data_IF_426428631868
#
_entry.id   IF_426428631868
#
_cell.length_a   1.000
_cell.length_b   1.000
_cell.length_c   1.000
_cell.angle_alpha   90.00
_cell.angle_beta   90.00
_cell.angle_gamma   90.00
#
_symmetry.space_group_name_H-M   'P 1'
#
loop_
_entity.id
_entity.type
_entity.pdbx_description
1 polymer ?
#
# COMPACT_ATOMS: atom_id res chain seq x y z
N UNK A 1 4.75 16.37 22.00
CA UNK A 1 4.51 14.80 21.04
C UNK A 1 3.28 14.55 21.55
N UNK A 2 2.85 14.31 20.77
CA UNK A 2 1.63 13.35 20.93
C UNK A 2 1.93 11.96 20.89
N UNK A 3 1.38 11.22 22.18
CA UNK A 3 1.59 9.68 22.38
C UNK A 3 0.63 8.90 22.31
N UNK A 4 -0.37 9.48 21.62
CA UNK A 4 -1.45 8.43 21.39
C UNK A 4 -0.86 7.23 20.20
N UNK A 5 -0.44 5.71 20.35
CA UNK A 5 -0.62 5.15 19.77
C UNK A 5 -1.61 4.27 19.23
N UNK A 6 -1.86 3.59 17.90
CA UNK A 6 -3.31 3.81 17.08
C UNK A 6 -2.98 2.22 17.44
N UNK A 7 -4.30 1.59 18.03
CA UNK A 7 -4.37 0.22 18.30
C UNK A 7 -4.65 -0.81 16.81
N UNK A 8 -4.64 -1.85 17.00
CA UNK A 8 -4.90 -2.75 15.55
C UNK A 8 -6.44 -2.70 15.78
N UNK A 9 -7.16 -3.13 14.43
CA UNK A 9 -8.47 -3.28 14.11
C UNK A 9 -8.76 -4.06 13.51
N UNK A 10 -7.51 -4.76 13.16
CA UNK A 10 -8.02 -6.11 12.10
C UNK A 10 -7.89 -7.20 12.73
N UNK A 11 -7.08 -7.74 13.99
CA UNK A 11 -6.80 -8.57 14.69
C UNK A 11 -7.41 -9.45 15.04
N UNK A 12 -7.46 -11.00 14.41
CA UNK A 12 -8.41 -12.00 14.64
C UNK A 12 -9.90 -12.03 13.39
N UNK A 13 -9.29 -10.32 12.69
CA UNK A 13 -10.42 -10.47 11.48
C UNK A 13 -9.65 -10.83 10.33
N UNK A 14 -8.80 -10.39 9.95
CA UNK A 14 -8.02 -10.37 8.62
C UNK A 14 -6.38 -10.42 8.91
N UNK A 15 -6.13 -10.70 10.04
CA UNK A 15 -4.88 -11.85 10.39
C UNK A 15 -4.56 -12.03 11.56
N UNK A 16 -3.91 -13.23 12.09
CA UNK A 16 -3.74 -13.76 13.62
C UNK A 16 -3.85 -12.45 14.52
N UNK A 17 -5.10 -13.22 15.38
CA UNK A 17 -4.78 -12.08 16.87
C UNK A 17 -3.75 -12.99 17.80
N UNK A 18 -2.71 -13.88 17.55
CA UNK A 18 -1.75 -14.31 18.46
C UNK A 18 -0.81 -13.45 17.84
N UNK A 19 0.20 -13.45 18.36
CA UNK A 19 1.78 -12.90 18.33
C UNK A 19 2.35 -14.35 17.56
N UNK A 20 2.70 -15.25 18.20
CA UNK A 20 3.58 -15.92 17.52
C UNK A 20 2.82 -17.01 16.34
N UNK A 21 1.78 -16.86 15.93
CA UNK A 21 0.72 -17.56 15.03
C UNK A 21 1.23 -16.54 14.44
N UNK A 22 0.99 -15.52 14.15
CA UNK A 22 0.90 -14.03 13.25
C UNK A 22 2.42 -13.94 12.70
N UNK A 23 3.37 -14.49 13.80
CA UNK A 23 5.15 -13.97 13.12
C UNK A 23 5.48 -15.41 12.53
N UNK A 24 5.05 -16.27 12.46
CA UNK A 24 5.50 -17.68 11.88
C UNK A 24 4.83 -17.47 11.07
N UNK A 25 3.34 -16.95 10.74
CA UNK A 25 2.54 -17.03 9.41
C UNK A 25 3.13 -15.95 7.86
N UNK A 26 3.57 -14.67 8.65
CA UNK A 26 4.28 -13.99 7.70
C UNK A 26 6.18 -14.58 7.60
N UNK A 27 6.47 -14.75 8.33
CA UNK A 27 7.82 -15.38 8.21
C UNK A 27 7.23 -16.50 6.87
N UNK A 28 6.64 -17.66 6.93
CA UNK A 28 6.41 -18.69 6.32
C UNK A 28 6.26 -18.06 5.00
N UNK A 29 5.15 -17.07 4.80
CA UNK A 29 4.79 -16.31 3.55
C UNK A 29 5.85 -16.04 2.90
N UNK A 30 6.60 -15.08 3.17
CA UNK A 30 7.79 -14.50 3.04
C UNK A 30 8.60 -15.77 2.46
N UNK A 31 9.04 -16.53 3.15
CA UNK A 31 10.21 -17.39 3.04
C UNK A 31 9.58 -18.56 1.65
N UNK A 32 8.60 -18.54 1.44
CA UNK A 32 7.55 -19.40 0.60
C UNK A 32 7.76 -19.02 -0.83
N UNK A 33 7.85 -17.52 -0.80
CA UNK A 33 7.33 -16.68 -2.40
C UNK A 33 8.71 -15.92 -2.14
N UNK A 34 10.00 -16.02 -2.06
CA UNK A 34 11.11 -15.48 -2.68
C UNK A 34 11.25 -15.53 -3.75
N UNK A 35 11.74 -14.11 -4.95
CA UNK A 35 11.84 -14.28 -5.87
C UNK A 35 12.90 -13.28 -6.33
N UNK A 36 13.67 -13.44 -7.69
CA UNK A 36 14.84 -12.58 -7.99
C UNK A 36 14.42 -10.88 -7.83
N UNK A 37 15.51 -10.84 -7.11
CA UNK A 37 15.72 -9.01 -6.71
C UNK A 37 16.61 -8.30 -7.68
N UNK A 38 15.98 -7.37 -8.27
CA UNK A 38 16.76 -6.84 -9.92
C UNK A 38 17.18 -5.28 -9.28
N UNK A 39 17.04 -5.14 -7.74
CA UNK A 39 17.68 -3.48 -7.55
C UNK A 39 17.19 -3.51 -5.99
N UNK A 40 17.36 -2.34 -5.73
CA UNK A 40 16.57 -2.18 -4.28
C UNK A 40 15.38 -1.24 -4.88
N UNK A 41 14.23 -1.64 -4.06
CA UNK A 41 13.03 -1.58 -4.48
C UNK A 41 12.66 0.21 -3.88
N UNK A 42 12.25 1.25 -4.59
CA UNK A 42 11.55 2.26 -4.84
C UNK A 42 10.46 2.50 -4.04
N UNK A 43 9.33 1.57 -4.74
CA UNK A 43 8.12 1.09 -4.65
C UNK A 43 7.30 -0.14 -4.95
N UNK A 44 6.61 -0.18 -4.14
CA UNK A 44 5.81 -1.34 -3.99
C UNK A 44 4.25 -1.17 -4.29
N UNK A 45 3.50 -2.07 -4.67
CA UNK A 45 1.98 -2.20 -4.76
C UNK A 45 1.82 -3.40 -4.03
N UNK A 46 0.78 -3.43 -3.14
CA UNK A 46 0.74 -4.63 -1.83
C UNK A 46 -0.82 -4.68 -2.30
N UNK A 47 -1.34 -6.37 -2.04
CA UNK A 47 -3.20 -6.15 -1.44
C UNK A 47 -3.13 -5.49 -0.10
N UNK A 48 -4.58 -5.34 0.23
CA UNK A 48 -4.96 -4.89 1.52
C UNK A 48 -6.09 -5.95 2.14
N UNK A 49 -6.01 -7.41 1.63
CA UNK A 49 -7.40 -8.75 1.99
C UNK A 49 -6.69 -9.13 3.20
N UNK A 50 -7.45 -10.47 3.90
CA UNK A 50 -6.69 -11.12 4.63
C UNK A 50 -5.60 -11.55 4.32
N UNK A 51 -5.02 -11.78 5.31
CA UNK A 51 -3.60 -12.89 5.20
C UNK A 51 -3.72 -14.20 4.57
N UNK A 52 -4.92 -14.67 4.92
CA UNK A 52 -5.40 -15.89 4.51
C UNK A 52 -5.42 -15.99 2.68
N UNK A 53 -6.00 -15.16 2.47
CA UNK A 53 -6.57 -14.85 0.78
C UNK A 53 -5.18 -14.56 0.18
N UNK A 54 -4.34 -13.69 0.47
CA UNK A 54 -3.35 -12.70 -0.29
C UNK A 54 -2.13 -13.10 0.34
N UNK A 55 -1.81 -13.87 1.47
CA UNK A 55 -0.30 -14.16 1.81
C UNK A 55 0.71 -14.62 0.97
N UNK A 56 0.28 -15.44 -0.34
CA UNK A 56 1.61 -15.66 -1.58
C UNK A 56 2.38 -14.74 -1.91
N UNK A 57 0.74 -13.59 -2.30
CA UNK A 57 1.15 -12.19 -2.70
C UNK A 57 1.89 -11.12 -1.87
N UNK A 58 1.64 -10.67 -0.80
CA UNK A 58 2.66 -10.50 0.33
C UNK A 58 3.76 -10.78 0.55
N UNK A 59 3.65 -12.47 0.55
CA UNK A 59 5.56 -13.10 0.98
C UNK A 59 6.29 -12.56 -0.50
N UNK A 60 5.51 -12.33 -1.84
CA UNK A 60 6.77 -12.23 -3.02
C UNK A 60 6.90 -10.62 -3.26
N UNK A 61 5.89 -9.92 -2.48
CA UNK A 61 6.36 -8.58 -2.19
C UNK A 61 7.34 -8.14 -1.47
N UNK A 62 7.00 -8.64 -0.09
CA UNK A 62 8.06 -7.77 1.00
C UNK A 62 9.29 -9.28 0.94
N UNK A 63 9.20 -10.31 0.30
CA UNK A 63 10.75 -10.51 0.18
C UNK A 63 11.91 -9.79 -0.64
N UNK A 64 11.32 -8.97 -1.28
CA UNK A 64 12.23 -8.07 -2.14
C UNK A 64 12.79 -6.50 -1.28
N UNK A 65 12.25 -7.10 -0.38
CA UNK A 65 12.57 -5.92 1.17
C UNK A 65 13.86 -6.60 2.01
N UNK A 66 14.46 -7.87 1.59
CA UNK A 66 15.25 -8.74 2.87
C UNK A 66 16.73 -7.82 2.28
N UNK A 67 17.05 -7.83 3.71
CA UNK A 67 18.61 -6.70 3.75
C UNK A 67 18.03 -5.85 2.92
N UNK A 68 17.19 -4.84 2.62
CA UNK A 68 16.96 -3.18 2.18
C UNK A 68 17.11 -2.49 3.55
N UNK A 69 17.21 -1.42 3.51
CA UNK A 69 16.99 -0.76 4.90
C UNK A 69 16.56 0.47 4.30
N UNK A 70 15.49 0.99 5.14
CA UNK A 70 14.96 2.44 4.62
C UNK A 70 14.83 2.81 5.90
N UNK A 71 15.18 4.64 5.88
CA UNK A 71 14.40 5.23 7.09
C UNK A 71 12.92 5.71 6.98
N UNK A 72 12.34 5.73 6.29
CA UNK A 72 10.55 5.91 6.52
C UNK A 72 9.95 5.19 5.20
N UNK A 73 9.07 4.09 5.78
CA UNK A 73 8.29 3.52 4.90
C UNK A 73 7.31 4.14 4.64
N UNK A 74 6.66 4.88 3.56
CA UNK A 74 5.11 5.58 3.37
C UNK A 74 4.42 4.98 2.78
N UNK A 75 3.05 4.48 3.26
CA UNK A 75 2.16 3.94 3.52
C UNK A 75 0.75 4.47 2.84
N UNK A 76 0.59 4.15 2.04
CA UNK A 76 -0.81 4.82 1.34
C UNK A 76 -1.87 4.21 0.79
N UNK A 77 -3.03 4.32 1.64
CA UNK A 77 -3.93 3.88 1.34
C UNK A 77 -5.25 4.96 0.59
N UNK A 78 -6.07 4.29 -0.22
CA UNK A 78 -7.79 4.94 -0.23
C UNK A 78 -8.44 4.83 1.21
N UNK A 79 -9.05 5.23 1.40
CA UNK A 79 -10.20 5.60 2.04
C UNK A 79 -11.42 4.36 1.81
N UNK A 80 -11.23 3.45 2.79
CA UNK A 80 -12.78 2.79 2.11
C UNK A 80 -14.08 2.69 2.64
N UNK A 81 -14.05 3.31 3.68
CA UNK A 81 -15.22 3.46 4.47
C UNK A 81 -16.16 5.35 4.36
N UNK A 82 -15.29 6.19 4.55
CA UNK A 82 -15.48 7.17 4.27
C UNK A 82 -15.24 8.03 3.22
N UNK A 83 -15.81 9.17 1.99
CA UNK A 83 -15.17 9.98 1.13
C UNK A 83 -14.98 11.27 1.78
N UNK A 84 -14.11 11.75 1.61
CA UNK A 84 -13.82 13.38 2.68
C UNK A 84 -12.26 13.67 1.41
N UNK A 85 -12.28 15.67 1.35
CA UNK A 85 -11.92 16.29 0.72
C UNK A 85 -10.93 16.17 0.97
N UNK A 86 -9.60 15.42 1.62
CA UNK A 86 -8.74 15.57 1.88
C UNK A 86 -7.77 14.32 1.83
N UNK A 87 -6.47 14.20 2.48
CA UNK A 87 -5.63 13.34 2.30
C UNK A 87 -5.09 13.19 3.59
N UNK A 88 -5.85 12.59 4.70
CA UNK A 88 -5.33 12.30 6.43
C UNK A 88 -3.79 12.12 6.41
N UNK A 89 -3.36 12.54 7.00
CA UNK A 89 -2.20 12.55 7.74
C UNK A 89 -2.12 11.94 9.45
N UNK A 90 -1.89 10.62 9.80
CA UNK A 90 -1.90 10.16 11.09
C UNK A 90 -1.45 11.09 12.19
N UNK A 91 -2.28 11.37 13.12
CA UNK A 91 -1.45 12.34 14.45
C UNK A 91 -0.87 10.96 15.86
N UNK A 92 -1.02 9.75 15.15
CA UNK A 92 -0.68 9.13 16.31
C UNK A 92 0.88 8.69 16.27
N UNK A 93 1.91 8.19 17.12
CA UNK A 93 3.28 8.21 17.36
C UNK A 93 3.35 6.96 16.69
N UNK A 94 2.79 5.87 17.04
CA UNK A 94 3.01 4.39 16.08
C UNK A 94 1.86 4.14 15.96
N UNK A 95 1.83 2.84 15.05
CA UNK A 95 0.63 1.51 14.67
C UNK A 95 1.14 0.61 15.47
N UNK A 96 0.32 0.05 16.12
CA UNK A 96 0.36 -1.18 16.87
C UNK A 96 -0.30 -2.37 16.07
N UNK A 97 0.63 -3.55 16.38
CA UNK A 97 0.15 -4.82 15.88
C UNK A 97 0.65 -5.74 16.80
N UNK A 98 -0.27 -7.26 17.12
CA UNK A 98 0.52 -8.26 17.63
C UNK A 98 1.92 -8.61 17.95
N UNK A 99 2.66 -8.15 16.83
CA UNK A 99 3.82 -8.49 16.65
C UNK A 99 4.98 -7.27 16.79
N UNK A 100 4.02 -6.31 16.97
CA UNK A 100 5.25 -4.97 17.71
C UNK A 100 4.23 -4.03 17.09
N UNK A 101 5.02 -2.41 16.67
CA UNK A 101 5.10 -1.55 16.55
C UNK A 101 5.79 -0.65 15.63
N UNK A 102 5.12 0.21 14.59
CA UNK A 102 6.33 1.14 14.39
C UNK A 102 5.71 2.42 14.34
N UNK A 103 6.93 3.50 14.63
CA UNK A 103 6.79 4.72 15.21
C UNK A 103 6.69 5.37 13.90
N UNK A 104 5.70 6.49 13.94
CA UNK A 104 5.31 7.27 12.91
C UNK A 104 6.43 8.41 12.29
N UNK A 105 6.63 8.94 11.44
CA UNK A 105 7.82 9.90 11.05
C UNK A 105 7.09 11.00 11.01
N UNK A 106 6.82 11.91 12.03
CA UNK A 106 6.03 13.00 12.34
C UNK A 106 6.98 13.78 11.33
N UNK A 107 8.47 14.00 11.20
CA UNK A 107 9.03 15.37 10.30
C UNK A 107 8.45 15.06 9.37
N UNK A 108 8.15 13.75 8.72
CA UNK A 108 7.75 13.80 7.33
C UNK A 108 6.40 14.33 7.14
N UNK A 109 5.61 14.00 8.49
CA UNK A 109 4.33 14.69 8.27
C UNK A 109 4.04 15.82 8.48
N UNK A 110 4.95 16.47 9.01
CA UNK A 110 5.12 18.13 9.03
C UNK A 110 5.80 18.95 7.65
N UNK A 111 6.36 17.83 7.03
CA UNK A 111 6.76 19.00 5.48
C UNK A 111 5.61 18.40 4.70
N UNK A 112 4.54 17.34 4.92
CA UNK A 112 3.61 17.25 4.03
C UNK A 112 2.66 18.08 4.35
N UNK A 113 2.30 18.99 5.77
CA UNK A 113 1.34 19.51 5.98
C UNK A 113 1.54 21.20 5.48
N UNK A 114 2.83 21.22 5.91
CA UNK A 114 3.50 22.58 5.08
C UNK A 114 3.39 22.84 3.81
N UNK A 115 3.62 21.78 3.34
CA UNK A 115 3.42 21.71 1.70
C UNK A 115 2.54 22.26 0.95
N UNK A 116 1.13 21.89 2.07
CA UNK A 116 -0.29 22.70 1.83
C UNK A 116 -1.42 21.97 2.74
N UNK A 117 -1.42 22.73 3.89
CA UNK A 117 -2.37 22.68 4.66
C UNK A 117 -3.40 22.75 4.75
N UNK A 118 -4.15 22.77 3.47
CA UNK A 118 -5.85 23.07 3.71
C UNK A 118 -6.08 21.54 2.31
N UNK A 119 -5.26 20.56 2.18
CA UNK A 119 -5.37 19.42 1.71
C UNK A 119 -4.56 18.55 2.90
N UNK A 120 -3.47 18.34 2.88
CA UNK A 120 -2.60 17.86 3.92
C UNK A 120 -3.27 18.10 5.51
N UNK A 121 -4.22 17.12 6.05
CA UNK A 121 -5.01 17.51 7.38
C UNK A 121 -4.42 16.43 8.06
N UNK A 122 -4.99 16.74 10.07
CA UNK A 122 -4.81 15.58 10.74
C UNK A 122 -5.70 14.69 10.51
N UNK A 123 -5.62 13.58 10.13
CA UNK A 123 -6.61 12.57 9.80
C UNK A 123 -6.93 11.41 10.54
N UNK A 124 -6.81 11.69 11.72
CA UNK A 124 -6.40 10.17 12.65
C UNK A 124 -8.13 9.59 13.08
N UNK A 125 -9.13 9.98 12.91
CA UNK A 125 -10.27 9.75 12.82
C UNK A 125 -10.79 8.78 11.37
N UNK A 126 -10.05 9.02 10.04
CA UNK A 126 -9.75 8.03 9.23
C UNK A 126 -9.10 7.19 9.69
N UNK A 127 -7.71 7.42 10.01
CA UNK A 127 -6.52 6.17 10.44
C UNK A 127 -7.17 4.84 11.16
N UNK A 128 -8.40 5.25 11.91
CA UNK A 128 -9.14 4.32 13.11
C UNK A 128 -10.04 4.02 12.49
N UNK A 129 -10.56 3.85 11.04
CA UNK A 129 -11.47 3.16 10.64
C UNK A 129 -11.36 2.30 9.37
N UNK A 130 -9.86 2.46 8.97
CA UNK A 130 -9.18 1.81 7.97
C UNK A 130 -8.09 1.23 8.21
N UNK A 131 -7.90 -0.23 8.01
CA UNK A 131 -7.06 -1.13 8.43
C UNK A 131 -5.99 -1.63 7.00
N UNK A 132 -6.10 -0.98 6.06
CA UNK A 132 -5.39 -1.22 5.22
C UNK A 132 -3.58 -0.98 4.79
N UNK A 133 -3.16 0.20 5.94
CA UNK A 133 -2.03 0.62 6.00
C UNK A 133 -1.49 -0.60 7.36
N UNK A 134 -2.51 -0.85 8.23
CA UNK A 134 -2.30 -2.01 9.28
C UNK A 134 -2.12 -3.10 8.93
N UNK A 135 -2.63 -3.92 7.76
CA UNK A 135 -2.21 -4.86 7.33
C UNK A 135 -0.63 -4.95 6.74
N UNK A 136 0.02 -3.77 6.40
CA UNK A 136 1.54 -3.66 5.78
C UNK A 136 2.35 -3.92 7.09
N UNK A 137 1.81 -3.51 8.38
CA UNK A 137 3.29 -3.33 9.42
C UNK A 137 4.14 -5.13 9.93
N UNK A 138 3.02 -5.93 9.93
CA UNK A 138 3.66 -7.29 10.34
C UNK A 138 4.05 -8.26 9.49
N UNK A 139 4.42 -7.61 8.40
CA UNK A 139 5.30 -8.03 7.09
C UNK A 139 6.49 -6.99 7.31
N UNK A 140 6.62 -5.64 7.12
CA UNK A 140 7.58 -4.59 7.36
C UNK A 140 8.17 -5.12 9.03
N UNK A 141 7.70 -5.26 10.04
CA UNK A 141 8.35 -6.10 10.99
C UNK A 141 9.60 -6.77 10.94
N UNK A 142 8.72 -7.79 10.30
CA UNK A 142 9.56 -9.32 10.22
C UNK A 142 10.57 -9.17 8.76
N UNK A 143 10.64 -7.88 8.29
CA UNK A 143 12.40 -7.68 6.72
C UNK A 143 12.93 -6.50 6.89
N UNK A 144 12.74 -5.69 7.65
CA UNK A 144 13.44 -3.89 7.84
C UNK A 144 13.65 -3.82 9.61
N UNK A 145 14.67 -2.85 9.87
CA UNK A 145 15.07 -3.04 11.04
C UNK A 145 14.26 -1.92 11.63
N UNK A 146 14.66 -2.12 13.32
CA UNK A 146 13.58 -1.43 14.41
C UNK A 146 13.43 -0.43 14.70
N UNK A 147 14.45 0.47 13.69
CA UNK A 147 14.18 2.21 13.83
C UNK A 147 14.11 2.41 12.86
N UNK A 148 13.12 1.92 11.54
CA UNK A 148 12.65 2.05 10.64
C UNK A 148 11.04 2.89 11.26
N UNK A 149 11.24 3.96 10.32
CA UNK A 149 9.37 4.36 10.58
C UNK A 149 8.13 4.33 9.65
N UNK A 150 7.44 4.99 9.90
CA UNK A 150 6.23 4.76 8.38
C UNK A 150 5.44 6.21 8.89
N UNK A 151 5.03 6.29 7.35
CA UNK A 151 4.49 7.16 7.11
C UNK A 151 3.00 7.19 6.77
N UNK A 152 2.16 7.10 7.13
CA UNK A 152 0.71 6.21 7.27
C UNK A 152 -0.22 7.81 6.39
N UNK A 153 -0.72 7.57 5.27
CA UNK A 153 -1.14 8.25 4.12
C UNK A 153 -2.48 8.17 3.94
N UNK A 154 -3.95 8.17 4.05
CA UNK A 154 -4.83 7.85 3.53
C UNK A 154 -5.44 9.31 3.17
N UNK A 155 -5.97 8.87 1.75
CA UNK A 155 -6.79 9.39 0.85
C UNK A 155 -7.57 8.96 0.92
N UNK A 156 -8.77 10.34 1.06
CA UNK A 156 -9.82 10.23 0.93
C UNK A 156 -10.83 10.60 -0.25
N UNK A 157 -10.38 11.04 -1.39
CA UNK A 157 -10.78 11.02 -2.92
C UNK A 157 -9.45 10.70 -3.78
N UNK A 158 -10.22 9.96 -4.96
CA UNK A 158 -9.03 9.63 -6.05
C UNK A 158 -9.23 10.26 -7.39
N UNK A 159 -9.42 11.74 -7.24
CA UNK A 159 -9.75 12.35 -8.41
C UNK A 159 -8.32 12.80 -8.73
N UNK A 160 -8.14 13.14 -10.09
CA UNK A 160 -6.86 13.82 -10.73
C UNK A 160 -6.31 14.68 -9.94
N UNK A 161 -7.04 15.62 -8.92
CA UNK A 161 -6.43 16.79 -8.31
C UNK A 161 -5.93 16.43 -7.17
N UNK A 162 -6.35 15.32 -6.34
CA UNK A 162 -5.56 14.31 -5.31
C UNK A 162 -4.16 13.96 -5.80
N UNK A 163 -4.40 13.08 -7.02
CA UNK A 163 -3.35 11.95 -7.19
C UNK A 163 -2.02 13.06 -7.56
N UNK A 164 -2.57 13.98 -8.70
CA UNK A 164 -1.39 15.18 -9.17
C UNK A 164 -1.19 15.07 -7.70
N UNK A 165 -1.63 15.91 -6.52
CA UNK A 165 -1.17 16.95 -5.42
C UNK A 165 0.31 15.62 -4.67
N UNK A 166 -1.22 14.51 -4.50
CA UNK A 166 -0.09 13.94 -3.65
C UNK A 166 1.23 13.34 -4.47
N UNK A 167 1.87 13.10 -5.38
CA UNK A 167 2.68 12.83 -6.23
C UNK A 167 3.91 13.96 -6.38
N UNK A 168 3.42 15.18 -6.57
CA UNK A 168 3.66 16.54 -6.32
C UNK A 168 4.61 16.90 -4.70
N UNK A 169 3.66 16.79 -3.81
CA UNK A 169 3.74 16.66 -2.73
C UNK A 169 5.07 15.69 -2.00
N UNK A 170 4.98 14.31 -2.55
CA UNK A 170 5.82 13.39 -2.14
C UNK A 170 7.30 13.82 -2.53
N UNK A 171 7.22 13.95 -4.14
CA UNK A 171 8.63 14.59 -4.98
C UNK A 171 9.04 15.58 -3.50
N UNK A 172 8.36 16.88 -3.34
CA UNK A 172 8.68 17.81 -2.43
C UNK A 172 9.15 17.08 -1.20
N UNK A 173 8.86 16.00 -0.63
CA UNK A 173 9.11 15.35 0.38
C UNK A 173 10.82 15.10 0.45
N UNK A 174 10.73 14.38 -0.71
CA UNK A 174 12.14 13.58 -1.10
C UNK A 174 13.31 14.56 -1.49
N UNK A 175 12.67 15.98 -1.80
CA UNK A 175 13.51 16.80 -2.21
C UNK A 175 14.02 18.25 -0.86
N UNK A 176 13.14 17.49 -0.12
CA UNK A 176 13.19 18.53 1.96
C UNK A 176 13.68 17.29 2.94
N UNK A 177 14.13 16.25 2.78
CA UNK A 177 14.89 14.94 3.42
C UNK A 177 15.71 14.24 2.36
N UNK A 178 16.74 13.82 3.22
CA UNK A 178 17.67 13.14 2.72
C UNK A 178 17.34 11.40 3.07
N UNK A 179 16.35 11.53 3.32
CA UNK A 179 16.13 9.74 4.25
C UNK A 179 15.59 9.16 2.93
N UNK A 180 16.33 7.79 3.38
CA UNK A 180 15.96 6.29 2.16
C UNK A 180 14.36 6.22 2.41
N UNK A 181 13.83 6.85 1.60
CA UNK A 181 12.49 6.24 1.26
C UNK A 181 11.69 5.03 0.51
N UNK A 182 10.78 4.30 1.23
CA UNK A 182 10.03 2.91 0.58
C UNK A 182 9.01 3.67 0.48
N UNK A 183 8.47 3.41 -0.94
CA UNK A 183 6.67 3.72 -0.93
C UNK A 183 5.69 2.15 -1.25
N UNK A 184 4.61 2.23 -0.22
CA UNK A 184 3.75 1.02 -0.63
C UNK A 184 2.62 1.69 -0.67
N UNK A 185 2.27 1.14 -2.30
CA UNK A 185 0.78 1.75 -2.10
C UNK A 185 0.20 0.31 -2.23
N UNK A 186 -1.89 0.20 -1.13
CA UNK A 186 -2.20 -1.01 -1.17
C UNK A 186 -3.66 -0.78 -2.30
N UNK A 187 -3.89 -1.70 -2.63
CA UNK A 187 -4.95 -1.98 -3.77
C UNK A 187 -5.29 -3.75 -3.89
N UNK A 188 -6.39 -4.15 -3.13
CA UNK A 188 -7.16 -5.30 -4.36
C UNK A 188 -7.66 -4.91 -5.72
N UNK A 189 -7.79 -5.90 -6.22
CA UNK A 189 -8.53 -5.65 -7.61
C UNK A 189 -10.26 -5.67 -8.19
N UNK A 190 -10.01 -6.33 -9.12
CA UNK A 190 -11.64 -6.85 -9.17
C UNK A 190 -12.24 -7.51 -7.83
N UNK A 191 -13.82 -7.30 -7.53
CA UNK A 191 -14.05 -8.45 -6.21
C UNK A 191 -15.23 -8.77 -6.29
N UNK A 192 -16.39 -8.24 -7.12
CA UNK A 192 -17.84 -8.53 -7.88
C UNK A 192 -18.03 -9.56 -9.12
N UNK A 193 -16.81 -10.21 -9.73
CA UNK A 193 -17.49 -11.11 -11.05
C UNK A 193 -16.90 -12.42 -11.10
N UNK A 194 -17.18 -13.34 -11.52
CA UNK A 194 -16.59 -14.73 -11.71
C UNK A 194 -15.24 -14.70 -11.88
N UNK A 195 -15.24 -15.69 -11.61
CA UNK A 195 -13.59 -15.68 -11.82
C UNK A 195 -13.02 -15.55 -13.41
N UNK A 196 -13.69 -15.79 -14.36
CA UNK A 196 -13.06 -15.53 -15.77
C UNK A 196 -13.73 -14.17 -16.31
N UNK A 197 -13.99 -13.53 -16.04
CA UNK A 197 -14.43 -12.04 -15.79
C UNK A 197 -13.85 -11.31 -14.93
N UNK A 198 -13.36 -11.89 -14.01
CA UNK A 198 -12.05 -11.10 -12.50
C UNK A 198 -11.13 -11.05 -13.72
N UNK A 199 -10.27 -12.69 -13.92
CA UNK A 199 -8.82 -12.45 -14.68
C UNK A 199 -8.49 -11.83 -15.78
N UNK A 200 -9.48 -11.51 -16.78
CA UNK A 200 -9.88 -10.56 -17.95
C UNK A 200 -9.60 -8.95 -17.19
N UNK A 201 -10.34 -8.62 -16.10
CA UNK A 201 -10.47 -7.56 -15.68
C UNK A 201 -9.08 -6.86 -15.14
N UNK A 202 -8.15 -8.12 -14.40
CA UNK A 202 -7.50 -7.84 -13.60
C UNK A 202 -6.19 -7.89 -14.32
N UNK A 203 -5.79 -8.80 -15.53
CA UNK A 203 -4.92 -8.90 -16.65
C UNK A 203 -4.88 -7.29 -17.55
N UNK A 204 -5.99 -6.92 -17.62
CA UNK A 204 -6.05 -5.16 -18.37
C UNK A 204 -5.44 -4.18 -17.07
N UNK A 205 -6.02 -4.59 -16.09
CA UNK A 205 -5.16 -3.52 -14.97
C UNK A 205 -3.49 -3.42 -14.69
N UNK A 206 -3.30 -4.65 -14.55
CA UNK A 206 -1.87 -4.72 -14.75
C UNK A 206 -1.46 -4.39 -16.20
N UNK A 207 -2.15 -4.49 -17.05
CA UNK A 207 -1.21 -4.23 -18.24
C UNK A 207 -1.36 -2.83 -18.68
N UNK A 208 -2.39 -2.03 -18.20
CA UNK A 208 -2.70 -1.10 -18.42
C UNK A 208 -1.71 -0.13 -17.02
N UNK A 209 -1.61 -0.79 -16.21
CA UNK A 209 -0.06 -0.13 -15.07
C UNK A 209 1.11 0.16 -15.70
N UNK A 210 1.21 -1.08 -15.74
CA UNK A 210 3.01 -2.02 -16.94
C UNK A 210 3.01 -0.02 -18.18
N UNK A 211 2.34 0.22 -18.56
CA UNK A 211 2.60 1.25 -19.59
C UNK A 211 3.24 2.59 -18.84
N UNK A 212 3.02 2.60 -17.52
CA UNK A 212 3.51 3.84 -16.58
C UNK A 212 2.97 5.04 -17.27
N UNK A 213 1.62 5.11 -17.55
CA UNK A 213 1.00 6.14 -18.18
C UNK A 213 -0.63 6.50 -16.93
N UNK A 214 -0.48 7.33 -16.34
CA UNK A 214 -0.74 8.13 -15.44
C UNK A 214 -2.16 8.49 -15.61
N UNK A 215 -2.69 9.09 -16.94
CA UNK A 215 -3.54 9.94 -17.19
C UNK A 215 -4.58 8.54 -18.34
N UNK A 216 -3.87 7.37 -18.41
CA UNK A 216 -4.60 6.57 -19.23
C UNK A 216 -5.03 5.80 -18.22
N UNK A 217 -3.92 5.38 -17.50
CA UNK A 217 -4.82 4.21 -15.90
C UNK A 217 -5.98 5.07 -15.30
N UNK A 218 -5.92 6.59 -15.24
CA UNK A 218 -6.95 6.94 -14.50
C UNK A 218 -8.20 7.30 -15.43
N UNK A 219 -8.48 7.54 -16.98
CA UNK A 219 -9.19 7.69 -17.19
C UNK A 219 -9.99 6.13 -17.43
N UNK A 220 -8.79 4.93 -17.48
CA UNK A 220 -9.73 3.58 -17.55
C UNK A 220 -10.21 3.40 -16.28
N UNK A 221 -9.90 3.47 -14.74
CA UNK A 221 -10.29 3.30 -13.70
C UNK A 221 -11.83 4.24 -13.56
N UNK A 222 -11.82 5.60 -14.23
CA UNK A 222 -12.97 6.12 -14.69
C UNK A 222 -14.00 5.65 -14.75
N UNK A 223 -13.55 4.90 -15.98
CA UNK A 223 -14.49 4.26 -17.02
C UNK A 223 -15.32 3.09 -16.39
N UNK A 224 -14.49 2.54 -15.63
CA UNK A 224 -14.22 1.05 -14.93
C UNK A 224 -14.39 0.09 -16.08
N UNK A 225 -13.80 0.11 -16.87
CA UNK A 225 -12.93 -1.06 -17.52
C UNK A 225 -11.99 -1.19 -17.09
N UNK A 226 -11.08 -1.05 -15.99
CA UNK A 226 -10.55 -1.94 -15.07
C UNK A 226 -11.16 -1.45 -13.77
N UNK A 227 -10.66 -2.39 -12.90
CA UNK A 227 -10.99 -2.16 -11.11
C UNK A 227 -9.90 -2.36 -10.58
N UNK A 228 -10.01 -1.34 -9.24
CA UNK A 228 -8.74 -1.25 -8.19
C UNK A 228 -9.47 -0.65 -6.98
N UNK A 229 -9.28 -0.74 -5.46
CA UNK A 229 -9.79 -0.54 -4.75
C UNK A 229 -8.82 1.13 -4.51
N UNK A 230 -7.66 0.78 -4.99
CA UNK A 230 -6.87 1.75 -4.56
C UNK A 230 -6.12 3.08 -5.50
N UNK A 231 -7.10 2.80 -6.38
CA UNK A 231 -7.39 4.07 -7.65
C UNK A 231 -6.50 4.99 -7.46
N UNK A 232 -6.98 5.98 -5.98
CA UNK A 232 -6.17 7.05 -5.78
C UNK A 232 -4.39 6.89 -5.64
N UNK A 233 -4.43 6.34 -5.13
CA UNK A 233 -2.40 5.90 -4.64
C UNK A 233 -2.02 5.31 -5.86
N UNK A 234 -2.39 4.13 -6.31
CA UNK A 234 -1.46 3.63 -7.24
C UNK A 234 -1.41 4.88 -8.64
N UNK A 235 -2.50 5.65 -8.74
CA UNK A 235 -2.28 6.62 -10.46
C UNK A 235 -1.36 7.72 -9.39
N UNK A 236 -1.05 8.20 -8.07
CA UNK A 236 -0.16 9.10 -7.43
C UNK A 236 0.63 8.28 -8.03
N UNK A 237 1.24 6.94 -7.41
CA UNK A 237 2.56 6.43 -7.50
C UNK A 237 2.87 6.60 -8.84
N UNK A 238 2.52 6.55 -9.54
CA UNK A 238 2.46 6.08 -11.23
C UNK A 238 2.77 7.63 -11.88
N UNK A 239 1.89 8.61 -11.37
CA UNK A 239 2.40 9.95 -11.62
C UNK A 239 3.75 10.81 -11.15
N UNK A 240 4.00 10.14 -9.41
CA UNK A 240 5.50 10.45 -9.29
C UNK A 240 6.40 9.50 -9.86
N UNK A 241 6.71 8.60 -10.62
CA UNK A 241 7.18 7.90 -11.07
C UNK A 241 7.78 8.43 -12.29
N UNK A 242 6.38 8.97 -13.18
CA UNK A 242 6.80 9.87 -14.19
C UNK A 242 7.50 11.73 -13.83
N UNK A 243 6.96 11.86 -12.28
CA UNK A 243 7.59 13.12 -12.22
C UNK A 243 9.75 13.02 -11.33
N UNK A 244 9.93 11.62 -11.77
CA UNK A 244 11.28 11.14 -11.38
C UNK A 244 11.79 10.60 -12.58
N UNK A 245 12.18 9.34 -12.26
CA UNK A 245 13.14 8.80 -13.56
C UNK A 245 12.23 7.71 -14.71
N UNK A 246 10.86 7.54 -14.18
CA UNK A 246 9.98 6.59 -15.08
C UNK A 246 10.79 5.29 -15.05
N UNK A 247 10.78 4.65 -14.07
CA UNK A 247 10.98 3.63 -14.18
C UNK A 247 10.32 2.31 -14.42
N UNK A 248 10.85 1.24 -15.07
CA UNK A 248 9.66 0.12 -15.36
C UNK A 248 8.98 -0.53 -13.77
N UNK A 249 7.81 -0.65 -13.77
CA UNK A 249 6.47 -1.18 -13.38
C UNK A 249 6.47 -2.86 -13.44
N UNK A 250 7.57 -3.32 -12.62
CA UNK A 250 7.26 -5.02 -12.72
C UNK A 250 6.53 -5.53 -12.00
N UNK A 251 5.58 -6.68 -12.49
CA UNK A 251 4.92 -7.60 -11.94
C UNK A 251 5.88 -8.81 -11.30
N UNK A 252 5.33 -9.03 -9.72
CA UNK A 252 5.99 -9.57 -9.05
C UNK A 252 5.44 -11.20 -8.97
N UNK A 253 3.79 -11.15 -8.63
CA UNK A 253 2.31 -11.85 -8.43
C UNK A 253 1.30 -11.48 -8.72
N UNK A 254 0.37 -11.90 -9.07
CA UNK A 254 -0.89 -12.01 -9.17
C UNK A 254 -2.11 -13.65 -8.67
N UNK A 255 -2.83 -13.27 -8.08
CA UNK A 255 -3.35 -14.39 -7.08
C UNK A 255 -5.07 -14.25 -7.45
N UNK A 256 -5.86 -14.86 -7.82
CA UNK A 256 -7.60 -14.76 -7.48
C UNK A 256 -7.59 -15.65 -6.16
N UNK A 257 -8.58 -14.93 -5.17
CA UNK A 257 -9.28 -15.69 -4.15
C UNK A 257 -9.73 -17.02 -4.04
N UNK A 258 -10.49 -17.42 -5.49
CA UNK A 258 -10.49 -18.45 -5.88
C UNK A 258 -9.97 -19.33 -6.30
N UNK A 259 -8.58 -19.38 -5.89
CA UNK A 259 -7.41 -20.44 -5.94
C UNK A 259 -7.20 -20.81 -4.36
N UNK A 260 -7.47 -20.21 -3.18
CA UNK A 260 -7.70 -20.39 -2.15
C UNK A 260 -8.97 -21.01 -1.62
N UNK A 261 -10.10 -20.49 -1.93
CA UNK A 261 -11.63 -20.54 -1.98
C UNK A 261 -12.35 -21.86 -2.71
N UNK A 262 -11.64 -21.91 -3.45
CA UNK A 262 -12.30 -22.95 -4.85
C UNK A 262 -13.37 -22.32 -5.15
N UNK A 263 -13.55 -21.07 -4.52
CA UNK A 263 -15.47 -20.46 -5.01
C UNK A 263 -14.96 -19.60 -6.08
N UNK A 264 -15.50 -19.89 -7.45
CA UNK A 264 -15.56 -19.43 -8.47
C UNK A 264 -16.50 -18.07 -9.18
N UNK A 265 -17.70 -17.94 -8.02
CA UNK A 265 -19.05 -17.47 -8.67
C UNK A 265 -18.61 -15.85 -8.09
N UNK A 266 -17.83 -15.21 -6.59
CA UNK A 266 -17.38 -13.92 -6.43
C UNK A 266 -16.75 -14.10 -6.08
N UNK A 267 -15.37 -13.64 -6.92
CA UNK A 267 -13.65 -13.39 -6.51
C UNK A 267 -13.36 -12.54 -6.70
N UNK A 268 -11.90 -12.24 -5.89
CA UNK A 268 -11.48 -10.83 -5.52
C UNK A 268 -10.00 -10.92 -6.30
N UNK A 269 -9.39 -10.23 -6.96
CA UNK A 269 -8.07 -10.54 -7.43
C UNK A 269 -6.88 -9.21 -6.30
N UNK A 270 -5.54 -10.56 -6.44
CA UNK A 270 -4.46 -9.49 -5.64
C UNK A 270 -3.16 -9.76 -6.55
N UNK A 271 -2.76 -8.48 -6.45
CA UNK A 271 -1.55 -8.03 -7.33
C UNK A 271 -0.15 -7.94 -5.95
N UNK A 272 0.94 -8.23 -6.45
CA UNK A 272 2.24 -7.56 -5.87
C UNK A 272 2.90 -6.86 -7.37
N UNK A 273 3.28 -5.70 -7.27
CA UNK A 273 3.95 -4.92 -8.45
C UNK A 273 4.96 -4.00 -7.23
N UNK A 274 6.42 -4.30 -8.26
CA UNK A 274 7.28 -3.25 -7.90
C UNK A 274 7.82 -2.35 -8.88
N UNK A 275 8.93 -1.16 -7.93
CA UNK A 275 9.36 -0.39 -8.66
C UNK A 275 10.80 -0.21 -7.80
N UNK A 276 11.68 -0.43 -9.25
CA UNK A 276 13.70 -0.78 -8.18
C UNK A 276 14.17 1.24 -8.60
#
# INVERSE_FOLDING_TARGET
>A
MNTMIRPPIADGLLYYDDELKLKSFVKSSIASNITEKKGSPFAMITPNASYLLASSVYGAAYSQLINEEYDTVIIISQAHKMSYYSIGLSTSSAFETPVGMLEVDEESNQILKKYNKDFFVDGENYHLQDHSIELQIPYLLEVLDSDTKILPILMGEPNTKFTILLSKALKYLFEKSDKKYLIIVTTNLSNEYNYDKSVIIDSNFINILKQNNPDHLSEQLALKQIIADGTGPVVSLVRLNNLLDNKEIVLLKYLSSAEITEDRSKVEGYMAGIIY
#
